data_IF_432433897440
#
_entry.id   IF_432433897440
#
_cell.length_a   1.000
_cell.length_b   1.000
_cell.length_c   1.000
_cell.angle_alpha   90.00
_cell.angle_beta   90.00
_cell.angle_gamma   90.00
#
_symmetry.space_group_name_H-M   'P 1'
#
loop_
_entity.id
_entity.type
_entity.pdbx_description
1 polymer ?
#
# COMPACT_ATOMS: atom_id res chain seq x y z
N UNK A 1 9.28 -21.71 54.06
CA UNK A 1 9.62 -21.34 53.17
C UNK A 1 10.38 -21.81 52.47
N UNK A 2 10.53 -22.10 51.25
CA UNK A 2 10.98 -22.54 50.06
C UNK A 2 10.78 -21.68 48.58
N UNK A 3 11.78 -20.89 48.52
CA UNK A 3 11.85 -20.12 47.28
C UNK A 3 12.00 -20.90 45.69
N UNK A 4 11.04 -20.54 45.32
CA UNK A 4 10.94 -21.66 43.76
C UNK A 4 11.59 -20.25 43.16
N UNK A 5 12.62 -20.43 42.26
CA UNK A 5 13.34 -19.56 41.82
C UNK A 5 13.11 -19.64 39.93
N UNK A 6 12.84 -18.74 39.44
CA UNK A 6 12.15 -18.77 37.75
C UNK A 6 13.11 -18.81 36.96
N UNK A 7 13.80 -20.10 36.31
CA UNK A 7 14.79 -19.76 35.27
C UNK A 7 14.11 -18.91 34.08
N UNK A 8 14.67 -17.65 33.47
CA UNK A 8 14.30 -17.33 32.74
C UNK A 8 15.33 -17.70 31.19
N UNK A 9 14.49 -18.46 30.54
CA UNK A 9 15.55 -18.95 29.40
C UNK A 9 15.62 -18.09 28.14
N UNK A 10 16.49 -17.66 28.42
CA UNK A 10 17.09 -16.89 26.94
C UNK A 10 16.96 -17.69 25.35
N UNK A 11 16.39 -17.61 24.79
CA UNK A 11 16.20 -18.05 23.33
C UNK A 11 17.60 -17.34 22.71
N UNK A 12 18.75 -18.54 22.40
CA UNK A 12 20.06 -17.59 21.33
C UNK A 12 19.20 -17.47 19.85
N UNK A 13 18.98 -16.07 19.58
CA UNK A 13 18.82 -16.43 18.34
C UNK A 13 20.30 -16.99 17.51
N UNK A 14 19.88 -17.71 16.12
CA UNK A 14 21.68 -17.71 15.30
C UNK A 14 22.00 -16.90 15.14
N UNK A 15 23.27 -16.47 14.85
CA UNK A 15 23.85 -15.24 14.38
C UNK A 15 23.55 -15.47 12.70
N UNK A 16 22.69 -13.95 12.39
CA UNK A 16 22.91 -13.43 11.21
C UNK A 16 23.94 -13.68 9.84
N UNK A 17 23.72 -13.67 8.95
CA UNK A 17 24.89 -14.00 8.07
C UNK A 17 25.23 -12.59 7.71
N UNK A 18 26.29 -12.46 8.14
CA UNK A 18 26.53 -11.12 7.99
C UNK A 18 26.89 -10.72 6.56
N UNK A 19 26.12 -10.80 5.35
CA UNK A 19 26.46 -9.94 3.82
C UNK A 19 26.57 -8.44 4.32
N UNK A 20 28.10 -7.79 3.35
CA UNK A 20 28.31 -6.84 3.72
C UNK A 20 27.21 -6.04 3.94
N UNK A 21 26.95 -4.92 4.66
CA UNK A 21 25.68 -4.33 4.40
C UNK A 21 25.84 -3.03 3.52
N UNK A 22 25.68 -2.79 1.93
CA UNK A 22 25.95 -2.17 1.09
C UNK A 22 25.73 -0.54 1.97
N UNK A 23 26.57 0.11 1.74
CA UNK A 23 26.29 1.47 2.63
C UNK A 23 25.65 2.33 1.58
N UNK A 24 24.63 2.98 2.45
CA UNK A 24 23.48 4.16 1.48
C UNK A 24 24.52 4.91 1.22
N UNK A 25 24.53 5.63 -0.25
CA UNK A 25 25.70 5.92 -1.31
C UNK A 25 25.62 6.92 -0.64
N UNK A 26 27.24 7.54 -0.91
CA UNK A 26 27.39 8.74 -0.22
C UNK A 26 26.60 10.18 -1.45
N UNK A 27 26.55 11.38 -0.54
CA UNK A 27 25.44 12.40 -1.38
C UNK A 27 23.92 11.94 -0.95
N UNK A 28 23.41 10.84 -0.96
CA UNK A 28 22.13 10.39 -1.31
C UNK A 28 20.74 11.72 -0.27
N UNK A 29 21.66 12.17 0.87
CA UNK A 29 20.75 12.89 1.14
C UNK A 29 20.54 14.21 0.58
N UNK A 30 21.95 14.66 -0.27
CA UNK A 30 21.95 15.94 -0.96
C UNK A 30 21.12 15.82 -2.32
N UNK A 31 21.05 14.88 -2.87
CA UNK A 31 20.75 13.98 -3.98
C UNK A 31 19.02 14.27 -3.90
N UNK A 32 18.57 14.16 -3.26
CA UNK A 32 17.23 13.47 -2.68
C UNK A 32 16.64 14.97 -2.04
N UNK A 33 17.30 15.82 -1.51
CA UNK A 33 17.00 17.25 -1.38
C UNK A 33 16.68 18.31 -3.46
N UNK A 34 18.03 18.15 -3.66
CA UNK A 34 17.80 18.78 -5.01
C UNK A 34 16.94 17.73 -5.84
N UNK A 35 16.26 16.62 -5.71
CA UNK A 35 15.22 16.49 -6.20
C UNK A 35 13.61 17.07 -5.66
N UNK A 36 13.49 16.97 -4.32
CA UNK A 36 12.60 17.25 -3.80
C UNK A 36 12.35 19.19 -4.49
N UNK A 37 13.39 19.78 -3.76
CA UNK A 37 13.35 20.82 -4.58
C UNK A 37 13.07 21.43 -5.89
N UNK A 38 13.60 20.28 -6.78
CA UNK A 38 13.63 20.71 -8.38
C UNK A 38 11.51 20.13 -8.86
N UNK A 39 11.28 19.12 -7.80
CA UNK A 39 9.87 19.10 -8.14
C UNK A 39 8.72 20.06 -7.15
N UNK A 40 8.86 20.96 -6.54
CA UNK A 40 8.70 22.36 -6.10
C UNK A 40 8.53 22.81 -6.86
N UNK A 41 9.82 23.66 -7.69
CA UNK A 41 10.19 24.80 -8.15
C UNK A 41 9.57 24.71 -9.43
N UNK A 42 9.50 23.57 -9.85
CA UNK A 42 8.56 22.44 -10.91
C UNK A 42 7.16 22.89 -10.90
N UNK A 43 7.10 23.07 -10.11
CA UNK A 43 5.27 22.95 -9.49
C UNK A 43 4.49 21.64 -10.07
N UNK A 44 5.86 20.34 -9.95
CA UNK A 44 5.43 18.65 -9.99
C UNK A 44 4.59 18.49 -9.08
N UNK A 45 4.61 19.44 -7.38
CA UNK A 45 3.43 19.03 -6.35
C UNK A 45 3.62 20.90 -5.42
N UNK A 46 2.62 21.30 -4.71
CA UNK A 46 2.66 21.73 -3.90
C UNK A 46 3.66 21.55 -2.73
N UNK A 47 3.65 20.28 -2.26
CA UNK A 47 4.60 19.69 -1.07
C UNK A 47 4.63 18.18 -1.15
N UNK A 48 5.87 18.00 -0.98
CA UNK A 48 6.65 16.94 -0.13
C UNK A 48 7.19 16.13 0.47
N UNK A 49 6.87 14.84 1.09
CA UNK A 49 7.52 14.15 2.13
C UNK A 49 8.58 12.79 1.57
N UNK A 50 9.65 12.78 1.60
CA UNK A 50 10.46 11.84 1.50
C UNK A 50 10.86 10.85 2.85
N UNK A 51 10.98 9.61 2.46
CA UNK A 51 12.29 9.02 3.88
C UNK A 51 12.85 7.66 3.04
N UNK A 52 13.93 7.59 3.72
CA UNK A 52 15.01 6.18 3.49
C UNK A 52 15.33 5.99 4.38
N UNK A 53 14.75 4.63 4.12
CA UNK A 53 15.55 3.77 5.88
C UNK A 53 16.10 2.13 5.22
N UNK A 54 17.14 2.36 6.24
CA UNK A 54 17.58 0.87 5.97
C UNK A 54 18.50 0.53 7.18
N UNK A 55 17.20 -1.27 7.41
CA UNK A 55 18.16 -1.89 8.85
C UNK A 55 17.67 -1.34 9.92
N UNK A 56 15.87 -0.81 9.46
CA UNK A 56 15.20 -0.84 10.84
C UNK A 56 16.03 1.09 11.65
N UNK A 57 16.78 1.63 10.50
CA UNK A 57 17.47 2.90 10.39
C UNK A 57 17.04 4.11 9.65
N UNK A 58 16.49 5.19 10.02
CA UNK A 58 16.15 6.54 9.04
C UNK A 58 17.72 6.80 8.26
N UNK A 59 17.77 7.02 7.24
CA UNK A 59 19.01 7.80 6.95
C UNK A 59 18.89 8.75 6.11
N UNK A 60 17.77 8.87 5.96
CA UNK A 60 17.00 10.61 5.31
C UNK A 60 15.60 10.52 5.55
N UNK A 61 15.57 11.86 5.65
CA UNK A 61 14.51 12.18 6.08
C UNK A 61 13.79 13.85 5.54
N UNK A 62 13.07 13.68 4.62
CA UNK A 62 12.84 15.25 3.82
C UNK A 62 11.38 15.63 3.66
N UNK A 63 11.50 17.02 4.40
CA UNK A 63 9.97 17.82 3.61
C UNK A 63 10.92 18.95 3.09
N UNK A 64 9.46 19.34 1.92
CA UNK A 64 9.44 20.31 1.03
C UNK A 64 8.20 21.21 1.03
N UNK A 65 7.97 22.06 0.49
CA UNK A 65 7.05 23.34 0.42
C UNK A 65 5.69 23.12 1.17
N UNK A 66 4.36 23.36 0.83
CA UNK A 66 3.32 23.39 1.30
C UNK A 66 2.60 22.23 1.62
N UNK A 67 2.30 22.23 2.84
CA UNK A 67 1.20 20.91 2.98
C UNK A 67 -0.50 21.84 2.98
N UNK A 68 -0.64 23.33 2.99
CA UNK A 68 -1.60 24.11 2.63
C UNK A 68 -1.26 25.26 1.90
N UNK A 69 -1.84 25.10 0.51
CA UNK A 69 -1.44 26.68 -0.26
C UNK A 69 -2.06 27.89 0.31
N UNK A 70 -3.44 27.62 0.81
CA UNK A 70 -4.43 28.69 1.57
C UNK A 70 -3.99 29.63 2.58
N UNK A 71 -3.12 28.96 3.17
CA UNK A 71 -2.70 29.05 4.84
C UNK A 71 -1.14 29.11 5.02
N UNK A 72 -0.06 29.01 3.69
CA UNK A 72 0.80 28.60 3.68
C UNK A 72 1.70 28.07 4.62
N UNK A 73 0.92 26.61 5.37
CA UNK A 73 1.36 25.68 6.38
C UNK A 73 2.71 25.22 5.26
N UNK A 74 3.95 25.50 5.45
CA UNK A 74 4.69 24.43 5.32
C UNK A 74 4.87 22.36 5.72
N UNK A 75 5.07 22.16 4.44
CA UNK A 75 5.20 20.78 5.11
C UNK A 75 6.15 20.10 5.78
N UNK A 76 5.96 19.28 7.12
CA UNK A 76 6.82 18.94 8.38
C UNK A 76 6.88 17.23 7.85
N UNK A 77 7.73 16.68 9.25
CA UNK A 77 8.02 15.25 8.94
C UNK A 77 6.93 14.59 9.50
N UNK A 78 5.81 15.56 10.71
CA UNK A 78 4.61 15.01 11.02
C UNK A 78 3.20 15.55 9.98
N UNK A 79 3.74 15.55 9.39
CA UNK A 79 2.18 16.12 7.87
C UNK A 79 2.01 14.83 7.44
N UNK A 80 0.36 14.58 7.77
CA UNK A 80 -0.16 13.70 7.51
C UNK A 80 -0.87 13.09 6.08
N UNK A 81 -0.24 12.31 5.18
CA UNK A 81 -0.90 12.23 3.86
C UNK A 81 -1.66 11.62 3.55
N UNK A 82 -2.62 11.20 2.59
CA UNK A 82 -3.57 10.21 1.92
C UNK A 82 -2.97 8.91 0.91
N UNK A 83 -2.86 7.99 1.11
CA UNK A 83 -1.80 7.15 0.92
C UNK A 83 -2.05 6.71 -0.33
N UNK A 84 -3.26 5.93 -0.59
CA UNK A 84 -4.36 6.07 -1.68
C UNK A 84 -3.71 3.85 -1.59
N UNK A 85 -3.73 3.77 -2.75
CA UNK A 85 -3.33 2.17 -3.12
C UNK A 85 -2.07 1.24 -2.38
N UNK A 86 -1.55 2.56 -1.73
CA UNK A 86 -0.25 1.60 -0.66
C UNK A 86 -1.26 1.06 0.67
N UNK A 87 -2.63 1.44 0.38
CA UNK A 87 -3.49 0.61 1.94
C UNK A 87 -3.82 -1.14 1.15
N UNK A 88 -3.58 -1.31 0.40
CA UNK A 88 -3.47 -2.80 0.02
C UNK A 88 -2.51 -4.01 0.54
N UNK A 89 -1.44 -3.16 1.02
CA UNK A 89 -0.33 -4.02 1.18
C UNK A 89 -0.76 -4.07 2.79
N UNK A 90 -1.62 -3.44 3.38
CA UNK A 90 -2.26 -3.44 4.90
C UNK A 90 -3.37 -4.40 4.90
N UNK A 91 -4.23 -4.27 3.93
CA UNK A 91 -5.57 -5.22 3.80
C UNK A 91 -5.26 -6.32 3.34
N UNK A 92 -3.56 -6.80 2.50
CA UNK A 92 -3.16 -8.05 1.96
C UNK A 92 -2.35 -8.98 3.38
N UNK A 93 -1.99 -7.95 4.72
CA UNK A 93 -1.34 -8.16 5.58
C UNK A 93 -2.22 -9.13 6.53
N UNK A 94 -3.51 -8.68 6.93
CA UNK A 94 -4.61 -8.29 7.30
C UNK A 94 -4.94 -9.61 7.09
N UNK A 95 -5.63 -10.14 6.25
CA UNK A 95 -6.01 -11.17 5.63
C UNK A 95 -4.69 -12.44 5.73
N UNK A 96 -3.53 -12.16 5.76
CA UNK A 96 -2.17 -13.37 6.05
C UNK A 96 -2.19 -13.42 7.53
N UNK A 97 -2.60 -12.45 8.24
CA UNK A 97 -2.33 -12.50 9.96
C UNK A 97 -3.99 -13.57 10.39
N UNK A 98 -4.89 -13.09 9.65
CA UNK A 98 -5.82 -13.98 9.91
C UNK A 98 -5.96 -15.38 9.26
N UNK A 99 -5.31 -15.53 8.66
CA UNK A 99 -5.29 -17.18 7.65
C UNK A 99 -4.18 -17.67 9.00
N UNK A 100 -3.14 -17.07 9.15
CA UNK A 100 -1.92 -17.53 10.41
C UNK A 100 -3.16 -17.88 11.52
N UNK A 101 -4.03 -17.18 12.42
CA UNK A 101 -4.79 -17.51 12.86
C UNK A 101 -6.08 -18.41 13.16
N UNK A 102 -5.97 -19.25 11.98
CA UNK A 102 -6.56 -20.14 11.45
C UNK A 102 -8.46 -19.83 11.36
N UNK A 103 -8.47 -18.43 11.23
CA UNK A 103 -9.87 -17.55 10.67
C UNK A 103 -10.23 -17.82 9.61
N UNK A 104 -9.30 -17.64 8.49
CA UNK A 104 -9.79 -17.89 7.23
C UNK A 104 -8.66 -18.90 6.60
N UNK A 105 -9.36 -19.18 4.76
CA UNK A 105 -8.26 -19.54 4.25
C UNK A 105 -8.28 -18.77 2.94
N UNK A 106 -7.26 -18.53 2.41
CA UNK A 106 -7.09 -17.17 0.81
C UNK A 106 -7.65 -18.05 -0.24
N UNK A 107 -7.59 -19.64 0.33
CA UNK A 107 -8.44 -20.29 -1.34
C UNK A 107 -9.72 -20.74 -0.93
N UNK A 108 -10.55 -19.83 0.20
CA UNK A 108 -11.65 -20.45 0.44
C UNK A 108 -12.23 -19.14 -0.61
N UNK A 109 -13.70 -19.63 -1.03
CA UNK A 109 -14.62 -18.94 -1.92
C UNK A 109 -15.10 -17.63 -1.09
N UNK A 110 -15.08 -16.29 -2.01
CA UNK A 110 -16.17 -15.31 -1.26
C UNK A 110 -17.32 -15.57 -0.36
N UNK A 111 -17.77 -16.33 -1.20
CA UNK A 111 -19.44 -16.78 -0.28
C UNK A 111 -19.49 -17.04 0.97
N UNK A 112 -18.40 -17.77 1.35
CA UNK A 112 -18.46 -18.52 2.80
C UNK A 112 -18.21 -17.18 3.83
N UNK A 113 -17.65 -16.11 3.32
CA UNK A 113 -17.73 -14.78 4.29
C UNK A 113 -18.50 -13.84 4.02
N UNK A 114 -19.10 -13.84 2.64
CA UNK A 114 -19.96 -12.77 2.30
C UNK A 114 -21.04 -13.39 1.18
N UNK A 115 -22.60 -13.75 2.00
CA UNK A 115 -23.16 -15.06 1.95
C UNK A 115 -24.24 -14.40 0.51
N UNK A 116 -24.01 -13.30 0.30
CA UNK A 116 -24.96 -12.08 -0.72
C UNK A 116 -23.83 -13.00 -2.13
N UNK A 117 -22.93 -13.27 -2.24
CA UNK A 117 -22.44 -14.13 -3.62
C UNK A 117 -22.11 -15.39 -3.60
N UNK A 118 -23.57 -15.87 -3.16
CA UNK A 118 -23.39 -17.37 -3.30
C UNK A 118 -24.43 -17.40 -4.07
N UNK A 119 -24.10 -18.72 -4.96
CA UNK A 119 -24.50 -18.64 -6.74
C UNK A 119 -24.05 -17.77 -7.87
N UNK A 120 -23.22 -17.25 -7.58
CA UNK A 120 -22.29 -15.95 -8.25
C UNK A 120 -21.22 -15.99 -8.91
N UNK A 121 -21.22 -17.67 -8.57
CA UNK A 121 -19.58 -18.04 -9.57
C UNK A 121 -18.01 -17.37 -8.52
N UNK A 122 -17.99 -17.11 -7.04
CA UNK A 122 -17.30 -16.90 -6.23
C UNK A 122 -15.78 -16.92 -6.59
N UNK A 123 -15.24 -15.60 -6.88
CA UNK A 123 -13.88 -15.91 -6.94
C UNK A 123 -12.99 -16.56 -5.27
N UNK A 124 -11.90 -16.77 -5.26
CA UNK A 124 -11.30 -17.20 -4.10
C UNK A 124 -10.90 -15.62 -3.39
N UNK A 125 -10.39 -15.84 -1.79
CA UNK A 125 -10.04 -14.79 -1.41
C UNK A 125 -8.09 -14.38 -2.27
N UNK A 126 -7.99 -14.98 -2.48
CA UNK A 126 -6.24 -15.10 -3.21
C UNK A 126 -6.17 -14.76 -4.52
N UNK A 127 -7.48 -14.83 -5.50
CA UNK A 127 -7.78 -13.98 -6.33
C UNK A 127 -7.96 -12.99 -6.71
N UNK A 128 -8.72 -12.47 -5.76
CA UNK A 128 -9.08 -11.44 -4.99
C UNK A 128 -7.56 -10.22 -4.83
N UNK A 129 -6.89 -10.88 -3.71
CA UNK A 129 -5.65 -10.47 -3.38
C UNK A 129 -4.76 -10.18 -4.86
N UNK A 130 -4.76 -10.99 -5.57
CA UNK A 130 -4.33 -10.97 -6.86
C UNK A 130 -4.49 -9.97 -8.10
N UNK A 131 -5.77 -10.10 -7.85
CA UNK A 131 -6.12 -9.25 -9.11
C UNK A 131 -6.59 -10.14 -9.89
N UNK A 132 -6.98 -11.27 -9.96
CA UNK A 132 -7.11 -12.62 -10.95
C UNK A 132 -8.80 -12.58 -10.95
N UNK A 133 -9.71 -12.07 -9.88
CA UNK A 133 -11.09 -12.39 -9.50
C UNK A 133 -11.65 -11.66 -10.44
N UNK A 134 -11.72 -10.65 -11.66
CA UNK A 134 -12.38 -10.55 -12.43
C UNK A 134 -13.47 -9.85 -11.91
N UNK A 135 -13.73 -9.51 -10.73
CA UNK A 135 -14.44 -8.78 -10.08
C UNK A 135 -14.51 -7.36 -10.97
N UNK A 136 -15.71 -6.65 -11.55
CA UNK A 136 -15.35 -5.07 -12.65
C UNK A 136 -14.74 -4.43 -12.03
N UNK A 137 -14.01 -3.53 -12.64
CA UNK A 137 -12.54 -2.40 -12.07
C UNK A 137 -13.70 -1.20 -11.56
N UNK A 138 -14.60 -0.63 -12.47
CA UNK A 138 -15.03 0.43 -12.45
C UNK A 138 -16.06 0.79 -10.96
N UNK A 139 -15.79 1.18 -9.60
CA UNK A 139 -16.27 0.66 -8.32
C UNK A 139 -16.54 2.33 -7.98
N UNK A 140 -16.50 3.75 -9.19
CA UNK A 140 -17.00 5.00 -8.38
C UNK A 140 -18.73 4.36 -8.45
N UNK A 141 -19.45 3.92 -9.36
CA UNK A 141 -21.19 3.47 -9.15
C UNK A 141 -21.55 3.08 -7.86
N UNK A 142 -20.55 2.74 -7.05
CA UNK A 142 -21.40 2.39 -5.68
C UNK A 142 -20.78 2.99 -4.84
N UNK A 143 -20.08 3.84 -4.98
CA UNK A 143 -20.01 5.03 -4.00
C UNK A 143 -21.17 5.83 -3.59
N UNK A 144 -21.39 6.27 -2.39
CA UNK A 144 -22.71 7.08 -1.47
C UNK A 144 -21.81 7.89 -0.88
N UNK A 145 -22.49 9.43 -0.91
CA UNK A 145 -21.86 10.62 -0.21
C UNK A 145 -22.12 10.60 1.64
N UNK A 146 -22.86 9.19 1.79
CA UNK A 146 -23.20 9.12 3.14
C UNK A 146 -21.99 7.93 3.63
N UNK A 147 -21.86 7.41 5.09
CA UNK A 147 -20.65 7.07 5.24
C UNK A 147 -20.97 5.39 5.63
N UNK A 148 -20.40 4.30 4.65
CA UNK A 148 -21.21 2.80 4.71
C UNK A 148 -20.11 2.12 5.55
N UNK A 149 -20.65 0.94 5.37
CA UNK A 149 -19.42 -0.18 6.16
C UNK A 149 -18.98 -0.66 4.60
N UNK A 150 -17.99 -1.57 4.91
CA UNK A 150 -16.90 -2.25 3.78
C UNK A 150 -18.23 -3.36 3.53
N UNK A 151 -18.69 -4.08 4.03
CA UNK A 151 -19.52 -4.92 3.67
C UNK A 151 -20.66 -4.58 2.72
N UNK A 152 -21.16 -3.18 3.13
CA UNK A 152 -22.77 -2.47 2.58
C UNK A 152 -22.01 -2.03 0.97
N UNK A 153 -20.42 -1.78 0.97
CA UNK A 153 -19.98 -1.56 -0.46
C UNK A 153 -19.86 -2.85 -1.05
N UNK A 154 -19.61 -4.02 -0.18
CA UNK A 154 -19.45 -5.50 -0.96
C UNK A 154 -20.92 -5.96 -1.28
N UNK A 155 -21.59 -5.80 -0.58
CA UNK A 155 -23.00 -5.82 -1.61
C UNK A 155 -23.48 -5.26 -2.86
N UNK A 156 -23.27 -3.75 -2.52
CA UNK A 156 -23.66 -2.66 -3.95
C UNK A 156 -22.51 -3.70 -4.93
N UNK A 157 -21.21 -4.23 -4.71
CA UNK A 157 -20.15 -4.28 -5.61
C UNK A 157 -21.07 -5.42 -6.22
N UNK A 158 -21.78 -6.47 -5.36
CA UNK A 158 -22.32 -7.81 -6.01
C UNK A 158 -23.86 -7.61 -6.81
N UNK A 159 -24.58 -6.01 -6.07
CA UNK A 159 -25.88 -6.12 -7.05
C UNK A 159 -25.29 -5.64 -8.38
N UNK A 160 -24.08 -5.63 -8.79
CA UNK A 160 -23.79 -4.49 -10.20
C UNK A 160 -24.17 -5.25 -11.38
N UNK A 161 -25.29 -4.76 -12.15
CA UNK A 161 -24.98 -5.14 -13.59
C UNK A 161 -24.17 -6.39 -14.14
N UNK A 162 -22.92 -5.96 -14.17
CA UNK A 162 -22.20 -6.50 -14.78
C UNK A 162 -21.12 -6.73 -13.29
N UNK A 163 -21.09 -7.78 -13.25
CA UNK A 163 -20.10 -8.42 -11.46
C UNK A 163 -18.79 -8.29 -12.04
N UNK A 164 -18.71 -9.12 -13.08
CA UNK A 164 -17.25 -9.65 -13.55
C UNK A 164 -17.17 -9.76 -15.12
N UNK A 165 -15.49 -9.00 -15.42
CA UNK A 165 -14.82 -8.68 -16.52
C UNK A 165 -14.59 -9.92 -17.61
N UNK A 166 -14.04 -10.56 -16.76
CA UNK A 166 -14.06 -12.09 -16.96
C UNK A 166 -14.37 -13.04 -16.10
N UNK A 167 -14.23 -14.58 -15.96
CA UNK A 167 -14.43 -15.52 -15.13
C UNK A 167 -13.53 -15.67 -14.32
N UNK A 168 -13.31 -15.32 -12.99
CA UNK A 168 -12.35 -15.92 -11.99
C UNK A 168 -11.51 -16.46 -11.90
N UNK A 169 -10.18 -16.02 -11.96
CA UNK A 169 -8.74 -17.02 -12.17
C UNK A 169 -8.26 -17.07 -13.83
N UNK A 170 -9.27 -16.40 -14.87
CA UNK A 170 -8.72 -16.52 -16.22
C UNK A 170 -7.97 -15.21 -16.76
N UNK A 171 -8.08 -14.51 -16.21
CA UNK A 171 -7.14 -13.07 -16.72
C UNK A 171 -6.76 -12.40 -15.66
N UNK A 172 -5.93 -10.85 -15.33
CA UNK A 172 -5.60 -10.35 -14.53
C UNK A 172 -6.11 -8.80 -14.94
N UNK A 173 -6.88 -8.00 -14.07
CA UNK A 173 -7.06 -6.86 -14.25
C UNK A 173 -7.00 -6.40 -12.68
N UNK A 174 -6.15 -5.10 -12.71
CA UNK A 174 -6.32 -4.43 -11.33
C UNK A 174 -7.46 -3.68 -11.33
N UNK A 175 -8.08 -4.25 -9.78
CA UNK A 175 -9.76 -3.73 -9.51
C UNK A 175 -9.37 -3.18 -8.43
N UNK A 176 -10.17 -2.35 -7.84
CA UNK A 176 -9.85 -1.61 -6.78
C UNK A 176 -11.69 -2.31 -5.52
N UNK A 177 -11.96 -2.72 -6.46
CA UNK A 177 -13.27 -3.69 -6.36
C UNK A 177 -12.84 -5.30 -4.88
N UNK A 178 -12.04 -5.20 -5.74
CA UNK A 178 -11.15 -6.65 -5.15
C UNK A 178 -10.72 -6.54 -3.60
N UNK A 179 -9.82 -5.31 -3.48
CA UNK A 179 -9.78 -4.75 -1.96
C UNK A 179 -10.69 -4.50 -1.12
N UNK A 180 -11.60 -3.72 -1.82
CA UNK A 180 -12.88 -3.12 -1.15
C UNK A 180 -13.70 -4.89 -0.17
N UNK A 181 -13.80 -6.12 -1.18
CA UNK A 181 -14.33 -7.49 -0.93
C UNK A 181 -13.58 -7.73 0.17
N UNK A 182 -11.73 -7.93 0.14
CA UNK A 182 -11.02 -8.17 1.02
C UNK A 182 -11.24 -7.50 2.70
N UNK A 183 -11.63 -5.95 2.25
CA UNK A 183 -12.28 -5.13 3.65
C UNK A 183 -13.33 -6.10 4.20
N UNK A 184 -14.70 -6.00 3.44
CA UNK A 184 -15.51 -6.30 3.76
C UNK A 184 -15.38 -7.87 4.70
N UNK A 185 -14.48 -8.99 3.86
CA UNK A 185 -14.25 -10.22 4.42
C UNK A 185 -13.39 -9.76 5.98
N UNK A 186 -12.63 -9.17 6.20
CA UNK A 186 -11.88 -8.63 7.35
C UNK A 186 -13.41 -8.10 8.66
N UNK A 187 -13.83 -7.71 7.87
CA UNK A 187 -14.99 -6.83 9.02
C UNK A 187 -15.55 -8.35 9.33
N UNK A 188 -16.06 -8.87 8.26
CA UNK A 188 -16.86 -9.86 8.51
C UNK A 188 -16.49 -11.33 9.60
N UNK A 189 -15.15 -11.81 9.16
CA UNK A 189 -14.29 -12.22 10.39
C UNK A 189 -13.53 -12.06 11.30
N UNK A 190 -13.81 -10.41 11.72
CA UNK A 190 -13.35 -10.38 12.97
C UNK A 190 -14.34 -9.80 13.86
N UNK A 191 -15.65 -9.40 13.38
CA UNK A 191 -16.73 -8.27 13.98
C UNK A 191 -16.57 -7.24 13.79
N UNK A 192 -15.59 -6.56 13.32
CA UNK A 192 -14.70 -5.34 13.68
C UNK A 192 -14.93 -4.14 12.24
N UNK A 193 -15.20 -3.35 12.86
CA UNK A 193 -14.80 -2.48 11.33
C UNK A 193 -13.28 -2.21 11.21
N UNK A 194 -12.91 -1.96 9.37
CA UNK A 194 -11.81 -2.57 9.29
C UNK A 194 -10.49 -1.50 9.83
N UNK A 195 -10.92 -0.22 9.83
CA UNK A 195 -10.11 0.81 10.85
C UNK A 195 -9.55 0.13 11.92
N UNK A 196 -10.43 -0.63 12.93
CA UNK A 196 -10.04 -1.05 14.13
C UNK A 196 -9.83 -2.08 14.19
N UNK A 197 -9.95 -3.21 13.35
CA UNK A 197 -8.83 -4.54 13.33
C UNK A 197 -7.75 -4.02 12.22
N UNK A 198 -7.58 -3.24 11.92
CA UNK A 198 -6.26 -2.99 11.38
C UNK A 198 -5.57 -2.13 12.49
N UNK A 199 -5.89 -0.98 12.88
CA UNK A 199 -5.24 -0.48 14.71
C UNK A 199 -4.86 -1.27 15.46
N UNK A 200 -5.72 -2.41 15.62
CA UNK A 200 -5.45 -3.18 16.65
C UNK A 200 -4.22 -4.21 15.74
N UNK A 201 -4.47 -4.86 15.15
CA UNK A 201 -3.62 -6.30 14.57
C UNK A 201 -2.49 -5.80 14.06
N UNK A 202 -1.94 -4.40 13.11
CA UNK A 202 -1.21 -3.39 12.64
C UNK A 202 0.10 -2.69 13.20
N UNK A 203 -1.54 -1.45 13.37
CA UNK A 203 -0.50 0.23 13.42
C UNK A 203 -0.36 0.28 15.18
N UNK A 204 -0.67 -0.04 15.97
CA UNK A 204 -0.20 -0.47 17.63
C UNK A 204 1.04 -1.27 18.07
N UNK A 205 0.93 -2.48 16.90
CA UNK A 205 1.70 -3.56 17.32
C UNK A 205 3.54 -2.99 16.64
N UNK A 206 2.93 -2.12 15.92
CA UNK A 206 3.98 -1.56 14.71
C UNK A 206 4.70 -0.24 15.53
N UNK A 207 4.19 0.08 16.41
CA UNK A 207 4.24 1.95 17.19
C UNK A 207 3.74 3.13 15.62
N UNK A 208 2.88 2.40 14.71
CA UNK A 208 2.43 3.67 13.60
C UNK A 208 1.54 4.22 13.91
N UNK A 209 1.96 5.04 14.58
CA UNK A 209 0.58 6.18 15.41
C UNK A 209 0.76 7.50 14.46
N UNK A 210 0.91 7.53 13.04
CA UNK A 210 0.52 8.55 12.42
C UNK A 210 -0.15 7.80 11.26
N UNK A 211 -0.61 6.01 10.89
CA UNK A 211 -1.43 5.38 10.53
C UNK A 211 -2.35 5.09 10.50
N UNK A 212 -3.75 5.48 9.60
CA UNK A 212 -4.66 4.93 9.86
C UNK A 212 -5.58 4.92 8.79
N UNK A 213 -6.96 4.19 8.69
CA UNK A 213 -7.67 4.20 7.72
C UNK A 213 -8.26 5.83 8.20
N UNK A 214 -8.41 6.67 7.05
CA UNK A 214 -8.84 7.75 7.46
C UNK A 214 -10.42 8.32 7.06
N UNK A 215 -10.65 9.07 7.62
CA UNK A 215 -12.47 9.23 7.30
C UNK A 215 -12.18 10.95 7.09
N UNK A 216 -13.23 11.80 6.14
CA UNK A 216 -13.36 12.91 5.83
C UNK A 216 -13.65 13.46 7.14
N UNK A 217 -14.97 12.55 8.21
CA UNK A 217 -15.08 13.64 9.21
C UNK A 217 -13.93 13.69 10.29
N UNK A 218 -13.04 12.53 10.10
CA UNK A 218 -12.08 13.18 10.95
C UNK A 218 -10.91 14.29 11.07
N UNK A 219 -11.13 14.97 12.70
CA UNK A 219 -9.67 15.78 13.00
C UNK A 219 -8.33 15.27 12.81
N UNK A 220 -8.09 15.07 12.21
CA UNK A 220 -6.50 14.58 11.70
C UNK A 220 -5.03 15.83 12.06
N UNK A 221 -4.69 15.93 13.53
CA UNK A 221 -3.36 16.71 13.32
C UNK A 221 -2.23 16.54 12.08
N UNK A 222 -2.07 17.69 11.64
CA UNK A 222 -1.27 17.87 10.57
C UNK A 222 -1.64 17.06 9.70
N UNK A 223 -2.73 17.03 9.00
CA UNK A 223 -3.36 16.57 7.96
C UNK A 223 -3.71 17.49 6.95
N UNK A 224 -2.57 17.15 5.54
CA UNK A 224 -2.46 17.72 4.19
C UNK A 224 -3.25 18.37 3.49
N UNK A 225 -3.74 19.13 2.71
CA UNK A 225 -4.12 19.55 1.75
C UNK A 225 -4.20 18.70 0.55
N UNK A 226 -5.27 17.95 -0.07
CA UNK A 226 -4.83 17.49 -1.66
C UNK A 226 -4.66 18.57 -2.50
N UNK A 227 -4.62 18.63 -3.83
CA UNK A 227 -4.44 19.20 -4.84
C UNK A 227 -4.39 18.90 -6.00
N UNK A 228 -5.39 19.77 -7.39
CA UNK A 228 -5.38 18.89 -8.58
C UNK A 228 -4.40 19.85 -9.36
N UNK A 229 -3.73 19.99 -10.19
CA UNK A 229 -2.97 20.54 -11.30
C UNK A 229 -3.98 21.45 -12.26
N UNK A 230 -3.51 22.39 -12.50
CA UNK A 230 -4.89 22.90 -13.22
C UNK A 230 -3.60 22.78 -14.55
N UNK A 231 -4.83 23.39 -15.99
CA UNK A 231 -4.39 23.59 -17.05
C UNK A 231 -3.78 24.95 -16.73
N UNK A 232 -2.62 24.83 -17.68
CA UNK A 232 -1.82 26.04 -17.95
C UNK A 232 -1.98 27.53 -17.93
N UNK A 233 -1.52 28.31 -16.84
CA UNK A 233 -2.08 29.75 -17.10
C UNK A 233 -1.94 30.48 -15.49
N UNK A 234 -2.75 30.15 -14.95
CA UNK A 234 -2.69 30.89 -13.72
C UNK A 234 -2.43 30.24 -12.16
N UNK A 235 -3.01 29.74 -11.64
CA UNK A 235 -2.61 28.78 -10.57
C UNK A 235 -2.38 27.84 -11.06
N UNK A 236 -0.91 27.17 -10.48
CA UNK A 236 -0.83 26.05 -10.92
C UNK A 236 -1.26 24.66 -10.29
N UNK A 237 -2.58 25.08 -9.03
CA UNK A 237 -3.02 24.18 -8.34
C UNK A 237 -4.33 24.46 -8.62
N UNK A 238 -5.55 23.59 -7.97
CA UNK A 238 -6.45 23.91 -7.66
C UNK A 238 -6.53 22.87 -6.24
N UNK A 239 -7.73 23.31 -5.14
CA UNK A 239 -8.32 22.04 -4.76
C UNK A 239 -8.65 20.87 -5.04
N UNK A 240 -8.26 19.70 -4.98
CA UNK A 240 -8.97 18.70 -5.81
C UNK A 240 -10.27 18.28 -4.54
N UNK A 241 -10.98 17.29 -5.53
CA UNK A 241 -12.36 16.86 -4.83
C UNK A 241 -12.46 16.20 -4.48
N UNK A 242 -13.83 16.28 -3.29
CA UNK A 242 -13.87 15.62 -2.13
C UNK A 242 -13.93 14.03 -2.12
N UNK A 243 -13.21 13.50 -1.98
CA UNK A 243 -13.91 12.13 -2.67
C UNK A 243 -14.05 11.79 -0.92
N UNK A 244 -15.64 10.66 -0.63
CA UNK A 244 -15.66 9.74 0.28
C UNK A 244 -14.62 8.54 0.60
N UNK A 245 -13.78 9.19 1.12
CA UNK A 245 -12.46 8.65 1.27
C UNK A 245 -12.70 6.92 1.84
N UNK A 246 -13.48 7.25 3.14
CA UNK A 246 -13.75 5.65 3.97
C UNK A 246 -14.39 4.39 2.66
N UNK A 247 -15.35 5.04 1.55
CA UNK A 247 -15.18 3.70 0.87
C UNK A 247 -13.85 3.41 0.08
N UNK A 248 -13.03 4.46 -0.24
CA UNK A 248 -11.90 3.59 -0.54
C UNK A 248 -11.59 2.37 0.05
N UNK A 249 -12.11 2.25 1.33
CA UNK A 249 -11.73 1.08 2.50
C UNK A 249 -10.19 0.41 2.40
N UNK A 250 -10.18 -0.64 2.18
CA UNK A 250 -9.38 -1.80 1.92
C UNK A 250 -8.26 -1.62 0.50
N UNK A 251 -8.78 -0.62 -0.42
CA UNK A 251 -8.39 -0.33 -1.72
C UNK A 251 -7.60 0.78 -1.95
N UNK A 252 -7.68 2.02 -0.55
CA UNK A 252 -7.13 3.01 -0.40
C UNK A 252 -7.14 4.20 0.63
N UNK A 253 -8.09 3.82 1.88
CA UNK A 253 -8.48 4.71 2.33
C UNK A 253 -7.07 4.78 3.66
N UNK A 254 -6.00 4.59 3.70
CA UNK A 254 -4.95 4.71 4.56
C UNK A 254 -4.72 6.18 3.92
N UNK A 255 -4.34 7.13 5.36
CA UNK A 255 -3.58 7.99 5.73
C UNK A 255 -2.03 7.57 6.66
N UNK A 256 -1.02 8.22 6.30
CA UNK A 256 0.12 8.12 6.60
C UNK A 256 1.50 9.40 6.79
N UNK A 257 2.39 8.93 7.12
CA UNK A 257 3.53 9.45 7.15
C UNK A 257 4.78 8.56 6.76
N UNK A 258 5.77 9.17 5.48
CA UNK A 258 6.28 8.72 5.04
C UNK A 258 7.63 7.95 5.97
N UNK A 259 7.48 8.14 6.98
CA UNK A 259 8.63 7.64 8.20
C UNK A 259 7.62 6.24 8.10
N UNK A 260 6.38 6.49 8.84
CA UNK A 260 5.64 5.49 9.37
C UNK A 260 5.30 4.42 7.59
N UNK A 261 5.48 4.27 6.94
CA UNK A 261 5.37 3.58 5.46
C UNK A 261 6.72 3.07 5.82
N UNK A 262 7.98 3.80 5.74
CA UNK A 262 9.06 3.71 5.88
C UNK A 262 9.44 2.21 6.61
N UNK A 263 8.68 2.07 8.19
CA UNK A 263 8.49 1.54 9.14
C UNK A 263 7.52 0.19 8.97
N UNK A 264 6.63 0.56 8.44
CA UNK A 264 5.92 -0.62 7.74
C UNK A 264 6.57 -1.86 7.17
N UNK A 265 6.92 -1.17 5.95
CA UNK A 265 8.01 -1.99 4.90
C UNK A 265 9.06 -2.52 5.73
N UNK A 266 9.82 -2.21 6.56
CA UNK A 266 11.20 -2.32 7.55
C UNK A 266 10.39 -3.37 8.56
N UNK A 267 9.35 -3.64 8.95
CA UNK A 267 8.92 -4.57 10.17
C UNK A 267 7.89 -5.67 8.88
N UNK A 268 7.24 -5.63 8.19
CA UNK A 268 7.02 -6.40 6.84
C UNK A 268 8.39 -7.61 6.59
N UNK A 269 9.07 -6.76 5.92
CA UNK A 269 10.13 -7.38 5.41
C UNK A 269 11.16 -8.05 6.48
N UNK A 270 11.34 -8.09 7.67
CA UNK A 270 11.96 -8.58 8.75
C UNK A 270 11.13 -9.48 9.41
N UNK A 271 10.23 -9.92 9.27
CA UNK A 271 8.97 -10.55 9.38
C UNK A 271 8.17 -10.60 10.87
N UNK A 272 8.74 -9.48 11.64
CA UNK A 272 7.78 -8.36 12.55
C UNK A 272 6.49 -9.13 11.92
N UNK A 273 5.68 -8.56 11.30
CA UNK A 273 4.16 -8.69 10.72
C UNK A 273 3.52 -9.84 10.42
N UNK A 274 4.25 -11.10 9.74
CA UNK A 274 3.10 -11.89 9.40
C UNK A 274 4.25 -13.20 9.52
N UNK A 275 4.45 -14.11 9.97
CA UNK A 275 5.46 -15.49 9.54
C UNK A 275 6.40 -15.66 8.33
N UNK A 276 7.93 -16.16 8.73
CA UNK A 276 8.76 -16.18 7.38
C UNK A 276 7.58 -16.63 6.04
N UNK A 277 6.87 -17.89 6.22
CA UNK A 277 5.99 -18.57 5.55
C UNK A 277 5.04 -17.80 4.48
N UNK A 278 4.51 -16.65 5.55
CA UNK A 278 3.46 -15.97 5.21
C UNK A 278 3.97 -15.03 4.00
N UNK A 279 5.38 -14.13 4.37
CA UNK A 279 5.97 -13.33 4.09
C UNK A 279 5.92 -13.76 2.35
N UNK A 280 6.73 -15.10 2.16
CA UNK A 280 6.93 -15.63 1.05
C UNK A 280 5.86 -15.81 0.15
N UNK A 281 4.87 -16.71 0.84
CA UNK A 281 3.55 -16.52 0.22
C UNK A 281 3.27 -14.85 -0.52
N UNK A 282 3.19 -14.07 0.58
CA UNK A 282 3.13 -12.47 0.08
C UNK A 282 3.55 -12.16 -1.30
N UNK A 283 4.90 -12.62 -1.70
CA UNK A 283 6.31 -11.90 -2.16
C UNK A 283 6.43 -12.72 -3.29
N UNK A 284 4.60 -13.89 -3.52
CA UNK A 284 4.92 -15.08 -5.01
C UNK A 284 4.17 -14.06 -5.70
N UNK A 285 4.36 -13.65 -7.19
CA UNK A 285 3.88 -13.64 -8.35
C UNK A 285 2.19 -14.43 -8.52
N UNK A 286 1.53 -13.91 -8.96
CA UNK A 286 0.25 -14.14 -9.20
C UNK A 286 0.07 -15.03 -9.93
N UNK A 287 -0.90 -16.04 -10.19
CA UNK A 287 -0.72 -17.07 -11.22
C UNK A 287 -2.47 -17.24 -11.33
N UNK A 288 -3.25 -18.06 -12.50
CA UNK A 288 -4.38 -18.14 -12.97
C UNK A 288 -4.34 -19.87 -12.75
N UNK A 289 -5.74 -19.73 -12.68
CA UNK A 289 -5.93 -21.28 -12.44
C UNK A 289 -5.56 -22.27 -12.46
N UNK A 290 -5.05 -22.08 -14.26
CA UNK A 290 -4.64 -23.18 -14.80
C UNK A 290 -2.82 -23.33 -14.39
N UNK A 291 -2.45 -22.16 -13.92
CA UNK A 291 -0.72 -22.35 -13.56
C UNK A 291 -0.25 -21.50 -14.31
N UNK A 292 -0.47 -20.67 -15.23
CA UNK A 292 -0.09 -19.68 -16.25
C UNK A 292 0.42 -18.57 -15.19
N UNK A 293 1.74 -17.84 -15.71
CA UNK A 293 1.37 -16.92 -14.65
C UNK A 293 0.60 -15.21 -15.32
N UNK A 294 -0.06 -14.64 -14.47
CA UNK A 294 -0.60 -13.79 -14.55
C UNK A 294 -0.33 -12.87 -15.41
N UNK A 295 0.72 -12.31 -15.07
CA UNK A 295 1.74 -11.25 -15.78
C UNK A 295 1.80 -11.15 -17.25
N UNK A 296 1.43 -12.30 -17.92
CA UNK A 296 1.61 -12.74 -19.44
C UNK A 296 -0.36 -12.90 -19.91
N UNK A 297 -0.98 -12.53 -19.20
CA UNK A 297 -2.65 -12.79 -19.88
C UNK A 297 -3.21 -11.28 -19.24
N UNK A 298 -2.95 -10.31 -19.26
CA UNK A 298 -3.64 -9.55 -18.62
C UNK A 298 -4.87 -8.98 -19.55
N UNK A 299 -6.12 -8.73 -19.02
CA UNK A 299 -7.73 -8.70 -19.64
C UNK A 299 -7.18 -7.32 -20.43
N UNK A 300 -6.49 -6.29 -19.71
CA UNK A 300 -6.26 -4.96 -20.90
C UNK A 300 -4.89 -4.76 -21.10
N UNK A 301 -4.14 -5.57 -22.18
CA UNK A 301 -2.96 -5.17 -22.32
C UNK A 301 -2.50 -3.32 -22.25
N UNK A 302 -3.39 -2.04 -22.06
CA UNK A 302 -2.83 -1.29 -21.98
C UNK A 302 -2.65 -1.15 -20.68
N UNK A 303 -3.39 -1.53 -19.63
CA UNK A 303 -3.09 -1.58 -17.99
C UNK A 303 -2.04 -1.80 -17.64
N UNK A 304 -0.94 0.20 -17.42
CA UNK A 304 0.52 0.09 -16.85
C UNK A 304 0.62 -0.58 -15.17
N UNK A 305 -0.89 -1.00 -14.74
CA UNK A 305 -0.77 -0.82 -13.12
C UNK A 305 0.57 -2.37 -12.80
N UNK A 306 0.39 -2.91 -13.66
CA UNK A 306 1.42 -4.34 -13.05
C UNK A 306 2.25 -4.04 -13.72
N UNK A 307 3.22 -2.92 -14.16
CA UNK A 307 4.77 -2.96 -14.98
C UNK A 307 5.07 -4.21 -15.56
N UNK A 308 5.97 -4.47 -15.51
CA UNK A 308 6.78 -5.81 -16.04
C UNK A 308 7.03 -6.96 -15.35
N UNK A 309 6.56 -7.22 -13.78
CA UNK A 309 7.13 -7.40 -13.23
C UNK A 309 6.66 -8.79 -12.35
N UNK A 310 5.26 -8.58 -12.03
CA UNK A 310 4.11 -9.40 -11.29
C UNK A 310 3.94 -8.85 -10.40
N UNK A 311 2.37 -9.40 -9.07
CA UNK A 311 1.78 -8.68 -8.60
C UNK A 311 1.71 -10.29 -7.42
N UNK A 312 1.99 -9.51 -6.20
CA UNK A 312 1.56 -10.09 -5.09
C UNK A 312 0.31 -9.65 -4.28
N UNK A 313 0.78 -10.36 -2.39
CA UNK A 313 0.17 -8.77 -1.75
C UNK A 313 -0.38 -7.60 -1.52
N UNK A 314 -0.46 -7.00 -2.83
CA UNK A 314 -0.66 -5.48 -2.57
C UNK A 314 0.88 -5.15 -2.66
N UNK A 315 1.47 -5.73 -3.52
CA UNK A 315 3.15 -5.36 -4.05
C UNK A 315 3.12 -5.76 -5.19
N UNK A 316 3.73 -4.73 -5.90
CA UNK A 316 4.74 -5.03 -6.98
C UNK A 316 5.38 -5.82 -7.08
N UNK A 317 5.95 -6.82 -7.92
CA UNK A 317 7.71 -7.53 -7.67
C UNK A 317 8.29 -7.35 -9.02
N UNK A 318 9.01 -6.64 -8.65
CA UNK A 318 9.84 -6.14 -9.59
C UNK A 318 11.47 -6.79 -9.64
N UNK A 319 11.99 -7.82 -9.99
CA UNK A 319 13.15 -9.02 -9.85
C UNK A 319 14.05 -8.31 -11.23
N UNK A 320 13.85 -7.08 -11.61
CA UNK A 320 15.00 -6.67 -12.66
C UNK A 320 16.38 -5.71 -12.05
N UNK A 321 16.83 -6.52 -11.30
CA UNK A 321 17.76 -6.01 -10.37
C UNK A 321 19.19 -6.81 -10.50
N UNK A 322 20.41 -6.00 -10.44
CA UNK A 322 21.87 -6.94 -10.85
C UNK A 322 22.25 -7.82 -9.87
N UNK A 323 21.55 -7.74 -8.66
CA UNK A 323 22.08 -8.84 -8.11
C UNK A 323 20.84 -10.16 -8.09
N UNK A 324 20.04 -10.23 -9.14
CA UNK A 324 19.14 -10.63 -8.91
C UNK A 324 18.04 -10.71 -7.43
N UNK A 325 18.01 -9.41 -7.08
CA UNK A 325 17.31 -9.67 -5.48
C UNK A 325 15.53 -8.64 -5.81
N UNK A 326 14.82 -8.68 -5.22
CA UNK A 326 13.44 -8.17 -5.39
C UNK A 326 13.38 -6.79 -5.18
N UNK A 327 12.90 -5.42 -5.75
CA UNK A 327 12.02 -4.68 -5.31
C UNK A 327 10.83 -5.26 -5.19
N UNK A 328 10.02 -4.92 -3.89
CA UNK A 328 8.79 -5.23 -4.05
C UNK A 328 8.05 -3.15 -3.71
N UNK A 329 7.31 -3.20 -4.12
CA UNK A 329 6.72 -1.67 -4.25
C UNK A 329 5.21 -1.79 -4.69
N UNK A 330 4.84 -0.23 -4.60
CA UNK A 330 3.83 -0.12 -4.77
C UNK A 330 3.47 1.66 -4.93
N UNK A 331 2.74 1.57 -5.94
CA UNK A 331 2.47 3.30 -5.79
C UNK A 331 0.65 3.70 -4.90
N UNK A 332 0.44 4.78 -4.73
CA UNK A 332 -0.61 4.97 -4.53
C UNK A 332 -1.29 6.34 -4.79
N UNK A 333 -2.81 6.39 -5.58
CA UNK A 333 -3.01 7.71 -5.98
C UNK A 333 -4.57 7.91 -5.69
N UNK A 334 -5.01 8.68 -4.64
CA UNK A 334 -6.30 9.51 -4.70
C UNK A 334 -6.65 10.37 -4.75
N UNK A 335 -7.51 11.04 -4.61
CA UNK A 335 -7.99 12.52 -5.16
C UNK A 335 -7.14 13.54 -4.12
N UNK A 336 -5.97 14.23 -4.69
CA UNK A 336 -5.27 15.32 -4.56
C UNK A 336 -4.23 14.72 -3.59
N UNK A 337 -3.93 13.20 -4.20
CA UNK A 337 -2.37 12.71 -3.37
C UNK A 337 -1.97 11.54 -4.59
N UNK A 338 -0.44 11.94 -3.91
CA UNK A 338 0.40 10.46 -4.99
C UNK A 338 1.86 10.21 -4.06
N UNK A 339 1.47 9.18 -4.25
CA UNK A 339 2.57 8.20 -3.18
C UNK A 339 3.30 7.09 -3.66
N UNK A 340 4.25 6.71 -3.21
CA UNK A 340 5.58 6.11 -3.56
C UNK A 340 6.38 5.20 -2.18
N UNK A 341 6.27 3.52 -2.83
CA UNK A 341 6.90 3.27 -1.64
C UNK A 341 7.23 2.19 -2.22
N UNK A 342 8.77 1.69 -1.95
CA UNK A 342 9.85 0.56 -2.62
C UNK A 342 10.75 0.04 -1.55
N UNK A 343 10.92 -0.93 -0.78
CA UNK A 343 12.06 -1.73 -0.67
C UNK A 343 12.97 -2.86 -1.76
N UNK A 344 14.42 -2.77 -1.74
CA UNK A 344 15.24 -3.65 -2.07
C UNK A 344 15.13 -4.90 -0.77
N UNK A 345 14.49 -5.61 -1.50
CA UNK A 345 13.99 -6.54 0.01
C UNK A 345 15.55 -7.07 0.21
N UNK A 346 16.80 -7.88 0.06
CA UNK A 346 18.12 -8.52 0.22
C UNK A 346 18.44 -7.17 1.09
N UNK A 347 18.92 -5.75 0.77
CA UNK A 347 19.42 -4.41 1.46
C UNK A 347 18.61 -4.05 2.68
N UNK A 348 16.95 -4.91 2.83
CA UNK A 348 16.18 -3.91 3.29
C UNK A 348 16.32 -2.20 2.95
N UNK A 349 16.68 -2.13 1.90
CA UNK A 349 16.35 -0.44 1.82
C UNK A 349 15.41 -0.12 1.50
N UNK A 350 14.79 0.89 2.01
CA UNK A 350 13.30 1.30 1.75
C UNK A 350 12.96 2.26 1.49
N UNK A 351 12.42 3.02 1.00
CA UNK A 351 11.94 4.98 0.45
C UNK A 351 10.76 4.74 0.18
N UNK A 352 9.95 5.56 0.92
CA UNK A 352 8.63 6.23 0.71
C UNK A 352 8.83 7.86 0.52
N UNK A 353 7.54 8.45 -0.50
CA UNK A 353 7.44 9.45 -1.14
C UNK A 353 6.02 9.72 -0.98
N UNK A 354 5.41 11.10 -0.32
CA UNK A 354 4.48 11.28 -0.73
C UNK A 354 4.05 12.76 -1.33
N UNK A 355 3.10 12.90 -1.85
CA UNK A 355 3.27 14.44 -2.56
C UNK A 355 1.45 14.53 -2.67
N UNK A 356 0.91 15.65 -2.18
CA UNK A 356 -0.17 16.45 -1.49
C UNK A 356 -0.44 16.70 -3.49
N UNK A 357 -1.04 15.91 -4.00
CA UNK A 357 -1.08 16.52 -5.36
C UNK A 357 -1.37 14.97 -6.36
N UNK A 358 -2.91 15.13 -6.98
CA UNK A 358 -2.89 13.98 -8.24
C UNK A 358 -1.89 13.87 -9.15
N UNK A 359 -1.76 12.54 -9.51
CA UNK A 359 -0.58 12.17 -10.78
C UNK A 359 -0.59 12.86 -12.11
N UNK A 360 0.90 13.15 -11.64
CA UNK A 360 1.24 13.73 -13.16
C UNK A 360 2.51 13.52 -13.55
N UNK A 361 2.69 13.51 -14.78
CA UNK A 361 4.05 12.56 -15.46
C UNK A 361 4.99 13.43 -14.46
N UNK A 362 5.43 14.61 -14.09
CA UNK A 362 6.37 15.38 -13.83
C UNK A 362 6.45 14.88 -12.29
N UNK A 363 6.07 13.49 -11.33
CA UNK A 363 6.47 13.55 -10.21
C UNK A 363 7.60 13.22 -10.14
N UNK A 364 8.25 12.88 -8.74
CA UNK A 364 10.14 12.45 -8.98
C UNK A 364 9.96 10.92 -8.66
N UNK A 365 8.70 10.25 -8.86
CA UNK A 365 8.74 8.38 -8.29
C UNK A 365 10.31 7.13 -9.17
N UNK A 366 9.85 7.94 -10.00
CA UNK A 366 11.16 7.38 -11.44
C UNK A 366 12.36 8.01 -11.12
N UNK A 367 12.49 9.13 -10.85
CA UNK A 367 14.23 9.62 -10.52
C UNK A 367 14.42 9.57 -9.16
N UNK A 368 13.67 9.01 -7.74
CA UNK A 368 13.63 8.49 -6.96
C UNK A 368 14.26 6.93 -6.80
N UNK A 369 13.90 6.48 -7.59
CA UNK A 369 14.13 5.02 -7.79
C UNK A 369 15.47 4.71 -8.38
N UNK A 370 15.40 5.52 -9.29
CA UNK A 370 16.88 5.19 -9.69
C UNK A 370 17.74 5.98 -9.01
N UNK A 371 17.73 6.89 -8.31
CA UNK A 371 19.24 7.60 -7.36
C UNK A 371 18.52 6.51 -5.78
N UNK A 372 17.67 6.12 -5.02
CA UNK A 372 17.72 5.38 -3.87
C UNK A 372 18.65 4.34 -4.52
N UNK A 373 17.42 3.33 -5.79
CA UNK A 373 18.59 1.77 -6.10
C UNK A 373 19.81 2.15 -7.31
N UNK A 374 20.37 2.65 -6.73
CA UNK A 374 21.27 3.03 -8.11
C UNK A 374 22.37 2.05 -8.18
N UNK A 375 22.45 1.10 -7.14
CA UNK A 375 23.26 -0.04 -7.08
C UNK A 375 22.64 -0.94 -7.56
N UNK A 376 21.23 -1.28 -7.14
CA UNK A 376 20.88 -2.42 -7.44
C UNK A 376 19.62 -2.90 -8.98
N UNK A 377 19.97 -1.40 -9.45
CA UNK A 377 19.16 -1.66 -11.05
C UNK A 377 20.24 -1.77 -11.69
N UNK A 378 19.57 -2.35 -12.61
CA UNK A 378 20.74 -2.63 -14.50
C UNK A 378 21.05 -1.50 -14.76
#
# INVERSE_FOLDING_TARGET
MKAAGTLLLASAFPASIAGAVEAVPDGLERALAELADAAIRTRACPGIQMSVWQENRPRVMLARGSANLETATPVAAASVFRAGSLTKQFTAALIAKLEEQGKLSVHDGLDRYLEFFAGKHPPTLLELIHHTAGVHAATESVFDPRNVTQVELARRISAQETLYDFPPGTAWLYSNANYILLGAVIEAVTGQPLATAARRLLFEPLGLTDTAFDANADVVPNRVNGYTPTAAGAAAFANADCLPVEQAGGAGAIRSTATDLCRWHQALFSGSVVSRASLERMLATARLRDGRPAIEHRFDPADANMGATGYGYGLLLDRATRDGGLIALHSGFISGFSAWLATHVPSRLTVACLCNVDPNANLPFRQLRRTVFAQQLP
#
